data_IF_885753741467
#
_entry.id   IF_885753741467
#
_cell.length_a   1.000
_cell.length_b   1.000
_cell.length_c   1.000
_cell.angle_alpha   90.00
_cell.angle_beta   90.00
_cell.angle_gamma   90.00
#
_symmetry.space_group_name_H-M   'P 1'
#
loop_
_entity.id
_entity.type
_entity.pdbx_description
1 polymer ?
#
# COMPACT_ATOMS: atom_id res chain seq x y z
N UNK A 1 5.96 2.09 -11.43
CA UNK A 1 5.37 1.09 -10.65
C UNK A 1 4.20 2.19 -9.51
N UNK A 2 3.04 2.26 -9.94
CA UNK A 2 2.57 2.82 -8.74
C UNK A 2 2.67 1.95 -7.11
N UNK A 3 3.07 3.35 -6.39
CA UNK A 3 2.72 2.73 -4.92
C UNK A 3 1.69 2.59 -4.39
N UNK A 4 0.25 2.24 -4.83
CA UNK A 4 -0.74 2.89 -4.86
C UNK A 4 -1.90 1.15 -4.17
N UNK A 5 -2.67 1.70 -3.41
CA UNK A 5 -3.39 0.43 -2.67
C UNK A 5 -4.73 0.33 -3.89
N UNK A 6 -4.90 -0.73 -4.36
CA UNK A 6 -5.72 -0.77 -5.36
C UNK A 6 -7.66 -1.36 -4.85
N UNK A 7 -7.31 -1.19 -3.70
CA UNK A 7 -8.38 -1.76 -2.94
C UNK A 7 -9.30 -0.62 -2.43
N UNK A 8 -8.25 0.36 -1.30
CA UNK A 8 -8.52 1.47 -0.46
C UNK A 8 -8.02 2.95 -1.41
N UNK A 9 -7.08 2.93 -2.02
CA UNK A 9 -6.60 4.38 -3.20
C UNK A 9 -5.34 5.24 -1.98
N UNK A 10 -4.73 4.49 -1.17
CA UNK A 10 -3.85 4.55 -0.13
C UNK A 10 -2.76 5.07 -0.98
N UNK A 11 -2.03 6.19 -1.12
CA UNK A 11 -0.87 6.74 -1.93
C UNK A 11 0.48 6.61 -0.74
N UNK A 12 1.64 6.85 -1.46
CA UNK A 12 2.49 8.09 -0.87
C UNK A 12 2.57 9.12 -0.01
N UNK A 13 2.53 9.35 0.82
CA UNK A 13 2.48 10.71 1.31
C UNK A 13 3.62 11.94 1.35
N UNK A 14 3.86 13.10 1.48
CA UNK A 14 5.40 13.48 1.35
C UNK A 14 5.15 14.26 2.66
N UNK A 15 6.51 14.17 3.07
CA UNK A 15 6.81 14.78 4.39
C UNK A 15 8.92 14.81 4.27
N UNK A 16 8.99 15.27 5.56
CA UNK A 16 10.49 15.21 5.99
C UNK A 16 11.13 14.28 6.61
N UNK A 17 12.44 14.10 6.99
CA UNK A 17 12.92 13.79 8.03
C UNK A 17 13.80 14.81 8.62
N UNK A 18 13.40 15.04 9.69
CA UNK A 18 13.88 16.00 10.80
C UNK A 18 15.10 15.39 11.98
N UNK A 19 16.06 16.37 11.38
CA UNK A 19 17.45 15.51 12.33
C UNK A 19 17.10 16.70 14.36
N UNK A 20 17.70 15.95 14.72
CA UNK A 20 18.17 16.38 16.74
C UNK A 20 18.58 18.16 16.05
N UNK A 21 19.07 18.45 14.95
CA UNK A 21 19.53 20.00 14.90
C UNK A 21 17.96 20.37 14.09
N UNK A 22 17.24 20.16 14.19
CA UNK A 22 16.48 20.08 12.91
C UNK A 22 16.57 20.54 11.72
N UNK A 23 17.42 19.97 10.91
CA UNK A 23 17.51 19.75 9.16
C UNK A 23 16.49 18.96 8.74
N UNK A 24 16.48 19.72 7.85
CA UNK A 24 15.06 19.07 6.83
C UNK A 24 15.28 18.24 5.56
N UNK A 25 15.18 17.26 5.87
CA UNK A 25 15.43 16.35 4.18
C UNK A 25 14.09 15.71 3.90
N UNK A 26 13.70 16.08 2.75
CA UNK A 26 12.54 15.80 1.77
C UNK A 26 12.79 13.80 1.97
N UNK A 27 11.35 13.27 2.49
CA UNK A 27 11.33 11.80 2.61
C UNK A 27 9.53 11.73 1.86
N UNK A 28 9.89 10.30 1.42
CA UNK A 28 8.43 9.72 1.19
C UNK A 28 7.95 8.77 2.15
N UNK A 29 6.58 8.70 2.33
CA UNK A 29 6.02 8.00 3.19
C UNK A 29 5.01 6.75 2.84
N UNK A 30 5.76 5.93 1.91
CA UNK A 30 5.16 4.79 1.12
C UNK A 30 4.16 3.73 2.09
N UNK A 31 3.36 3.49 1.50
CA UNK A 31 2.15 2.24 2.43
C UNK A 31 2.95 1.27 2.24
N UNK A 32 3.12 -0.33 3.24
CA UNK A 32 3.16 -1.11 3.13
C UNK A 32 2.27 -1.80 2.18
N UNK A 33 2.68 -2.18 0.85
CA UNK A 33 2.20 -2.85 0.00
C UNK A 33 2.21 -3.76 -0.56
N UNK A 34 1.79 -5.45 0.04
CA UNK A 34 1.72 -6.59 -0.45
C UNK A 34 0.87 -6.94 -2.11
N UNK A 35 1.71 -7.58 -2.35
CA UNK A 35 1.33 -8.46 -3.90
C UNK A 35 0.23 -9.65 -3.94
N UNK A 36 -0.88 -9.75 -3.70
CA UNK A 36 -1.70 -10.83 -3.29
C UNK A 36 -2.28 -10.97 -4.75
N UNK A 37 -2.61 -12.84 -4.65
CA UNK A 37 -3.35 -13.34 -5.53
C UNK A 37 -5.05 -13.08 -4.98
N UNK A 38 -5.74 -12.45 -5.97
CA UNK A 38 -6.93 -12.07 -5.53
C UNK A 38 -8.25 -12.42 -6.64
N UNK A 39 -9.23 -12.90 -6.08
CA UNK A 39 -10.27 -12.94 -7.19
C UNK A 39 -10.69 -11.97 -7.20
N UNK A 40 -10.79 -11.11 -8.45
CA UNK A 40 -11.61 -9.98 -9.07
C UNK A 40 -12.80 -10.47 -10.19
N UNK A 41 -14.54 -9.98 -10.05
CA UNK A 41 -15.13 -10.54 -10.89
C UNK A 41 -14.73 -12.29 -11.72
N UNK A 42 -14.66 -12.98 -10.65
CA UNK A 42 -14.31 -14.57 -11.44
C UNK A 42 -13.08 -14.96 -11.83
N UNK A 43 -12.24 -13.91 -11.82
CA UNK A 43 -10.92 -13.68 -12.34
C UNK A 43 -9.61 -13.82 -11.10
N UNK A 44 -8.89 -14.71 -11.04
CA UNK A 44 -7.61 -14.43 -10.49
C UNK A 44 -6.77 -13.52 -10.92
N UNK A 45 -6.82 -12.26 -10.50
CA UNK A 45 -5.81 -11.38 -10.89
C UNK A 45 -4.49 -11.22 -9.39
N UNK A 46 -3.66 -10.30 -10.07
CA UNK A 46 -2.21 -10.13 -8.86
C UNK A 46 -2.35 -8.79 -8.64
N UNK A 47 -2.97 -8.74 -7.43
CA UNK A 47 -2.99 -6.65 -7.27
C UNK A 47 -2.15 -6.40 -5.81
N UNK A 48 -1.94 -5.23 -6.22
CA UNK A 48 -1.05 -4.87 -4.56
C UNK A 48 -2.09 -3.94 -3.68
N UNK A 49 -2.24 -4.52 -2.61
CA UNK A 49 -3.07 -4.11 -1.70
C UNK A 49 -2.02 -3.73 -0.25
N UNK A 50 -2.83 -3.02 0.69
CA UNK A 50 -1.88 -2.56 1.90
C UNK A 50 -2.23 -3.35 2.87
N UNK A 51 -0.98 -4.08 3.75
CA UNK A 51 -1.40 -4.46 4.46
C UNK A 51 -2.73 -4.48 5.33
N UNK A 52 -2.80 -3.09 5.60
CA UNK A 52 -4.36 -3.16 6.32
C UNK A 52 -5.43 -3.09 6.15
N UNK A 53 -5.59 -3.52 4.30
CA UNK A 53 -6.73 -3.83 3.47
C UNK A 53 -6.75 -5.49 3.91
N UNK A 54 -5.51 -6.37 3.88
CA UNK A 54 -5.53 -7.51 3.86
C UNK A 54 -6.10 -8.16 5.64
N UNK A 55 -5.57 -7.54 6.60
CA UNK A 55 -5.96 -7.53 7.80
C UNK A 55 -7.26 -7.05 8.07
N UNK A 56 -8.22 -6.48 7.36
CA UNK A 56 -9.08 -6.31 7.27
C UNK A 56 -10.27 -7.13 6.36
N UNK A 57 -9.76 -8.33 5.88
CA UNK A 57 -10.47 -9.09 4.83
C UNK A 57 -11.21 -8.70 3.91
N UNK A 58 -11.11 -7.41 3.70
CA UNK A 58 -11.26 -6.64 2.14
C UNK A 58 -10.64 -7.56 1.13
N UNK A 59 -10.10 -8.61 1.34
CA UNK A 59 -9.12 -9.54 -0.12
C UNK A 59 -9.81 -10.80 0.13
N UNK A 60 -10.40 -11.10 -0.75
CA UNK A 60 -10.69 -12.83 -0.98
C UNK A 60 -9.74 -13.49 -1.63
N UNK A 61 -8.36 -14.13 -0.99
CA UNK A 61 -7.89 -15.24 -1.33
C UNK A 61 -8.55 -15.90 -2.18
N UNK A 62 -8.26 -16.69 -3.37
CA UNK A 62 -8.68 -17.79 -4.44
C UNK A 62 -7.80 -19.05 -2.88
N UNK A 63 -8.83 -19.98 -2.79
CA UNK A 63 -8.64 -21.63 -2.36
C UNK A 63 -7.41 -21.72 -3.02
#
# INVERSE_FOLDING_TARGET
>A
MSQVCEICGKKPQVGCNVSHAHNKSKRRFNPNLQRVRTVVDGQTKRIKVCTRCIRSGKVVKPA
#
